data_IF_722409695727
#
_entry.id   IF_722409695727
#
_cell.length_a   1.000
_cell.length_b   1.000
_cell.length_c   1.000
_cell.angle_alpha   90.00
_cell.angle_beta   90.00
_cell.angle_gamma   90.00
#
_symmetry.space_group_name_H-M   'P 1'
#
loop_
_entity.id
_entity.type
_entity.pdbx_description
1 polymer ?
#
# COMPACT_ATOMS: atom_id res chain seq x y z
N UNK A 1 30.64 -17.66 25.81
CA UNK A 1 31.70 -19.36 24.87
C UNK A 1 30.34 -19.73 24.06
N UNK A 2 30.66 -19.12 23.24
CA UNK A 2 29.80 -19.97 21.46
C UNK A 2 29.88 -21.15 21.41
N UNK A 3 28.40 -21.72 21.11
CA UNK A 3 28.76 -23.09 20.98
C UNK A 3 29.70 -23.34 19.75
N UNK A 4 29.98 -24.68 19.33
CA UNK A 4 30.82 -25.13 17.81
C UNK A 4 30.05 -25.93 17.22
N UNK A 5 30.18 -25.27 15.69
CA UNK A 5 29.99 -25.68 14.08
C UNK A 5 29.59 -27.05 13.94
N UNK A 6 28.48 -27.84 13.76
CA UNK A 6 28.06 -29.34 13.36
C UNK A 6 29.14 -29.55 12.63
N UNK A 7 29.18 -30.62 11.89
CA UNK A 7 30.20 -31.10 10.49
C UNK A 7 29.14 -31.45 9.79
N UNK A 8 29.21 -31.15 8.18
CA UNK A 8 28.07 -31.49 7.17
C UNK A 8 28.41 -33.18 7.10
N UNK A 9 27.66 -34.12 6.41
CA UNK A 9 27.58 -34.84 6.09
C UNK A 9 27.94 -35.29 4.24
N UNK A 10 28.83 -36.20 4.23
CA UNK A 10 29.29 -36.44 2.51
C UNK A 10 28.09 -36.95 1.69
N UNK A 11 28.37 -35.48 0.30
CA UNK A 11 27.62 -36.22 -0.76
C UNK A 11 28.01 -37.23 -1.35
N UNK A 12 27.05 -38.51 -1.19
CA UNK A 12 26.90 -39.92 -1.90
C UNK A 12 26.25 -39.50 -3.15
N UNK A 13 27.57 -39.33 -4.37
CA UNK A 13 27.73 -39.52 -6.19
C UNK A 13 27.03 -40.95 -6.02
N UNK A 14 25.81 -41.27 -6.26
CA UNK A 14 25.34 -42.68 -7.27
C UNK A 14 25.51 -42.31 -8.73
N UNK A 15 25.67 -43.85 -9.23
CA UNK A 15 25.62 -43.67 -10.44
C UNK A 15 24.60 -43.71 -11.35
N UNK A 16 24.97 -43.89 -12.71
CA UNK A 16 24.18 -43.53 -14.16
C UNK A 16 24.30 -45.25 -13.72
N UNK A 17 22.54 -45.39 -14.17
CA UNK A 17 21.89 -46.57 -14.85
C UNK A 17 21.45 -46.28 -16.07
N UNK A 18 21.58 -46.82 -17.10
CA UNK A 18 20.13 -46.49 -18.16
C UNK A 18 19.36 -47.35 -18.38
N UNK A 19 18.55 -47.71 -18.07
CA UNK A 19 16.99 -48.28 -18.54
C UNK A 19 15.89 -47.63 -19.26
N UNK A 20 15.81 -48.12 -20.78
CA UNK A 20 15.16 -47.89 -21.67
C UNK A 20 13.87 -48.80 -21.70
N UNK A 21 13.14 -48.40 -21.33
CA UNK A 21 11.63 -48.96 -21.29
C UNK A 21 9.96 -48.14 -21.88
N UNK A 22 9.60 -48.31 -22.99
CA UNK A 22 8.68 -47.33 -24.00
C UNK A 22 7.15 -47.83 -22.83
N UNK A 23 6.25 -47.03 -22.28
CA UNK A 23 5.15 -47.31 -21.90
C UNK A 23 4.28 -46.04 -22.11
N UNK A 24 3.41 -45.64 -23.43
CA UNK A 24 1.60 -44.71 -22.92
C UNK A 24 1.91 -43.58 -22.48
N UNK A 25 1.26 -42.69 -23.15
CA UNK A 25 1.44 -41.40 -22.88
C UNK A 25 0.46 -40.71 -21.25
N UNK A 26 0.70 -39.98 -20.81
CA UNK A 26 -0.13 -39.18 -20.20
C UNK A 26 -0.01 -37.27 -20.43
N UNK A 27 -0.98 -37.17 -21.49
CA UNK A 27 -0.50 -35.63 -21.62
C UNK A 27 -0.52 -34.84 -19.96
N UNK A 28 0.64 -34.09 -20.03
CA UNK A 28 0.32 -33.11 -18.98
C UNK A 28 -0.43 -31.97 -19.62
N UNK A 29 -1.45 -31.89 -18.96
CA UNK A 29 -2.61 -30.92 -19.51
C UNK A 29 -1.53 -29.61 -18.70
N UNK A 30 -1.39 -28.35 -19.26
CA UNK A 30 -0.71 -26.99 -19.05
C UNK A 30 -1.71 -27.04 -17.79
N UNK A 31 -1.29 -26.40 -16.27
CA UNK A 31 -1.92 -26.20 -15.05
C UNK A 31 -2.63 -24.62 -15.47
N UNK A 32 -4.06 -25.26 -15.91
CA UNK A 32 -4.74 -23.96 -15.99
C UNK A 32 -5.03 -23.21 -14.55
N UNK A 33 -5.02 -21.66 -14.68
CA UNK A 33 -5.40 -21.34 -13.28
C UNK A 33 -6.64 -21.74 -13.53
N UNK A 34 -7.26 -21.61 -12.08
CA UNK A 34 -8.87 -21.95 -11.77
C UNK A 34 -9.67 -21.19 -12.61
N UNK A 35 -10.57 -21.39 -13.53
CA UNK A 35 -11.28 -20.83 -14.56
C UNK A 35 -11.82 -19.59 -13.14
N UNK A 36 -11.37 -18.08 -13.76
CA UNK A 36 -12.17 -17.12 -12.59
C UNK A 36 -13.58 -17.61 -13.34
N UNK A 37 -14.62 -17.10 -11.53
CA UNK A 37 -16.25 -17.62 -12.43
C UNK A 37 -16.54 -16.51 -12.98
N UNK A 38 -17.34 -17.17 -14.19
CA UNK A 38 -17.84 -16.37 -15.14
C UNK A 38 -18.70 -15.19 -14.19
N UNK A 39 -18.80 -13.96 -14.76
CA UNK A 39 -19.39 -13.16 -13.88
C UNK A 39 -20.90 -12.92 -13.82
N UNK A 40 -21.42 -12.95 -12.77
CA UNK A 40 -22.75 -13.46 -12.53
C UNK A 40 -23.96 -13.07 -13.38
N UNK A 41 -24.42 -13.44 -14.16
CA UNK A 41 -25.09 -13.08 -15.55
C UNK A 41 -26.14 -11.60 -14.86
N UNK A 42 -26.00 -11.26 -13.49
CA UNK A 42 -27.04 -10.67 -12.94
C UNK A 42 -26.38 -9.24 -12.21
N UNK A 43 -25.07 -9.13 -12.81
CA UNK A 43 -24.91 -8.02 -12.22
C UNK A 43 -25.60 -6.01 -12.51
N UNK A 44 -25.80 -5.64 -11.63
CA UNK A 44 -26.57 -4.26 -11.86
C UNK A 44 -25.62 -3.27 -12.77
N UNK A 45 -26.46 -2.55 -13.62
CA UNK A 45 -25.49 -1.40 -14.20
C UNK A 45 -24.88 -0.82 -13.39
N UNK A 46 -25.07 -0.25 -11.95
CA UNK A 46 -24.36 0.20 -10.89
C UNK A 46 -23.00 -0.32 -10.84
N UNK A 47 -22.98 -1.87 -10.38
CA UNK A 47 -21.92 -2.22 -10.08
C UNK A 47 -21.17 -2.21 -10.99
N UNK A 48 -21.30 -2.41 -12.94
CA UNK A 48 -20.46 -2.44 -13.36
C UNK A 48 -19.85 -0.94 -14.28
N UNK A 49 -20.40 0.04 -13.72
CA UNK A 49 -20.24 1.15 -13.71
C UNK A 49 -19.26 1.54 -12.48
N UNK A 50 -19.40 1.49 -11.23
CA UNK A 50 -18.17 1.78 -10.19
C UNK A 50 -17.05 0.68 -10.24
N UNK A 51 -17.23 -0.72 -10.84
CA UNK A 51 -16.06 -1.50 -11.19
C UNK A 51 -14.97 -1.06 -12.27
N UNK A 52 -15.38 -0.54 -13.07
CA UNK A 52 -14.85 -0.03 -14.33
C UNK A 52 -14.76 1.42 -14.07
N UNK A 53 -15.20 2.67 -12.89
CA UNK A 53 -14.71 3.33 -12.84
C UNK A 53 -13.21 3.29 -11.95
N UNK A 54 -13.13 2.02 -11.39
CA UNK A 54 -12.14 2.08 -10.20
C UNK A 54 -10.98 1.00 -11.02
N UNK A 55 -10.89 0.71 -12.06
CA UNK A 55 -10.49 0.07 -12.97
C UNK A 55 -10.43 -1.80 -12.45
N UNK A 56 -11.39 -2.07 -11.92
CA UNK A 56 -11.46 -3.30 -11.33
C UNK A 56 -11.92 -4.33 -12.27
N UNK A 57 -11.78 -5.47 -12.35
CA UNK A 57 -13.06 -6.56 -12.89
C UNK A 57 -14.14 -6.86 -12.97
N UNK A 58 -14.77 -7.13 -13.79
CA UNK A 58 -16.13 -6.82 -13.39
C UNK A 58 -16.66 -8.09 -12.51
N UNK A 59 -15.65 -9.07 -12.22
CA UNK A 59 -15.99 -10.17 -10.82
C UNK A 59 -16.30 -9.66 -9.57
N UNK A 60 -15.64 -8.33 -8.98
CA UNK A 60 -15.05 -7.92 -8.14
C UNK A 60 -16.03 -6.40 -7.90
N UNK A 61 -17.35 -6.10 -8.92
CA UNK A 61 -17.82 -5.09 -8.77
C UNK A 61 -18.96 -4.71 -7.82
N UNK A 62 -19.65 -5.83 -7.18
CA UNK A 62 -20.38 -5.83 -6.12
C UNK A 62 -20.11 -5.52 -5.22
N UNK A 63 -18.84 -6.60 -4.09
CA UNK A 63 -17.87 -6.14 -3.32
C UNK A 63 -17.20 -5.29 -3.23
N UNK A 64 -16.52 -4.23 -4.99
CA UNK A 64 -15.85 -3.07 -4.20
C UNK A 64 -17.29 -2.28 -4.23
N UNK A 65 -18.15 -2.10 -4.59
CA UNK A 65 -19.72 -0.97 -4.71
C UNK A 65 -19.47 -0.86 -3.36
N UNK A 66 -20.23 -2.28 -2.24
CA UNK A 66 -20.60 -2.34 -1.11
C UNK A 66 -19.71 -2.01 -0.18
N UNK A 67 -17.91 -2.34 -0.63
CA UNK A 67 -17.20 -1.31 0.12
C UNK A 67 -16.99 -0.40 0.63
N UNK A 68 -17.08 0.50 -0.85
CA UNK A 68 -17.35 1.79 -1.27
C UNK A 68 -18.43 2.69 -0.25
N UNK A 69 -19.51 1.78 -0.31
CA UNK A 69 -21.14 2.31 0.26
C UNK A 69 -20.67 2.47 1.36
N UNK A 70 -20.01 1.38 2.40
CA UNK A 70 -19.55 0.96 3.84
C UNK A 70 -18.93 2.63 4.27
N UNK A 71 -17.84 2.30 3.25
CA UNK A 71 -16.72 3.44 3.78
C UNK A 71 -17.66 4.64 3.69
N UNK A 72 -19.15 5.42 2.77
CA UNK A 72 -18.86 6.31 2.35
C UNK A 72 -20.11 6.61 4.02
N UNK A 73 -21.22 5.53 4.56
CA UNK A 73 -22.23 5.55 5.24
C UNK A 73 -20.92 5.42 6.80
N UNK A 74 -19.94 5.27 7.01
CA UNK A 74 -18.93 4.90 8.02
C UNK A 74 -19.04 3.75 8.83
N UNK A 75 -19.85 2.82 8.68
CA UNK A 75 -20.17 1.42 8.82
C UNK A 75 -19.14 0.68 9.21
N UNK A 76 -17.99 0.86 9.16
CA UNK A 76 -16.97 0.76 9.16
C UNK A 76 -15.93 0.98 10.13
N UNK A 77 -14.77 0.81 11.16
CA UNK A 77 -14.34 0.99 12.10
C UNK A 77 -13.70 2.46 11.32
N UNK A 78 -13.26 3.48 11.76
CA UNK A 78 -12.97 5.02 10.74
C UNK A 78 -13.87 5.80 10.65
N UNK A 79 -15.54 5.61 10.82
CA UNK A 79 -16.47 6.61 10.43
C UNK A 79 -15.98 7.75 9.71
N UNK A 80 -17.16 7.97 9.22
CA UNK A 80 -17.07 8.53 7.70
C UNK A 80 -15.81 9.17 6.88
N UNK A 81 -14.98 8.91 5.83
CA UNK A 81 -14.07 9.49 5.20
C UNK A 81 -13.47 10.61 5.86
N UNK A 82 -12.30 10.86 6.68
CA UNK A 82 -11.36 11.20 7.30
C UNK A 82 -10.12 11.89 6.74
N UNK A 83 -9.50 12.35 6.89
CA UNK A 83 -8.23 13.28 6.44
C UNK A 83 -7.33 12.08 6.55
N UNK A 84 -7.29 11.49 7.22
CA UNK A 84 -6.26 10.05 7.99
C UNK A 84 -6.27 8.80 7.26
N UNK A 85 -8.03 8.29 7.52
CA UNK A 85 -8.28 7.52 6.50
C UNK A 85 -8.51 7.66 5.03
N UNK A 86 -8.51 8.59 4.26
CA UNK A 86 -8.21 8.71 2.95
C UNK A 86 -6.38 8.39 2.97
N UNK A 87 -5.82 8.74 3.85
CA UNK A 87 -4.38 9.54 3.17
C UNK A 87 -4.18 7.23 3.43
N UNK A 88 -4.49 6.74 4.10
CA UNK A 88 -4.20 5.30 4.45
C UNK A 88 -4.98 4.45 3.31
N UNK A 89 -5.88 5.02 2.62
CA UNK A 89 -6.58 4.21 1.98
C UNK A 89 -6.57 5.03 0.11
N UNK A 90 -5.72 5.85 -0.17
CA UNK A 90 -6.29 6.49 -1.01
C UNK A 90 -5.42 5.94 -2.57
N UNK A 91 -4.66 4.45 -1.97
CA UNK A 91 -3.86 3.71 -3.09
C UNK A 91 -4.93 2.64 -3.62
N UNK A 92 -6.29 2.38 -2.77
CA UNK A 92 -6.86 1.88 -3.32
C UNK A 92 -8.21 2.55 -4.22
N UNK A 93 -8.28 2.12 -5.32
CA UNK A 93 -9.17 2.61 -6.16
C UNK A 93 -10.50 3.07 -6.05
N UNK A 94 -10.70 2.10 -5.03
CA UNK A 94 -12.27 1.40 -4.49
C UNK A 94 -12.25 3.29 -3.92
N UNK A 95 -11.86 3.04 -2.74
CA UNK A 95 -12.34 4.37 -1.94
C UNK A 95 -12.08 5.96 -2.67
N UNK A 96 -11.15 6.06 -3.36
CA UNK A 96 -10.98 7.06 -4.29
C UNK A 96 -12.21 7.05 -5.10
N UNK A 97 -12.62 6.18 -5.79
CA UNK A 97 -14.25 6.10 -6.71
C UNK A 97 -15.31 6.18 -5.92
N UNK A 98 -15.23 5.64 -4.52
CA UNK A 98 -16.43 5.90 -3.96
C UNK A 98 -16.43 7.48 -3.04
N UNK A 99 -15.45 7.72 -3.18
CA UNK A 99 -15.26 9.37 -2.60
C UNK A 99 -16.23 10.46 -4.08
N UNK A 100 -15.72 9.92 -5.39
CA UNK A 100 -16.17 10.79 -6.09
C UNK A 100 -17.38 10.33 -7.02
N UNK A 101 -17.94 9.45 -6.94
CA UNK A 101 -19.38 8.68 -6.97
C UNK A 101 -20.41 8.63 -6.07
N UNK A 102 -20.15 8.03 -5.03
CA UNK A 102 -21.18 7.93 -3.68
C UNK A 102 -21.01 8.66 -2.91
N UNK A 103 -20.25 9.82 -2.41
CA UNK A 103 -19.77 10.58 -1.70
C UNK A 103 -19.01 11.19 -1.88
N UNK A 104 -19.66 12.37 -2.86
CA UNK A 104 -18.86 13.67 -3.31
C UNK A 104 -18.82 14.83 -2.50
N UNK A 105 -19.70 14.86 -1.43
CA UNK A 105 -19.13 16.03 0.03
C UNK A 105 -17.67 15.38 0.25
N UNK A 106 -17.25 14.81 0.06
CA UNK A 106 -15.98 14.50 0.78
C UNK A 106 -14.34 14.23 -0.16
N UNK A 107 -14.64 15.14 -1.71
CA UNK A 107 -13.91 15.25 -2.97
C UNK A 107 -12.70 16.27 -1.84
N UNK A 108 -13.16 17.31 -0.93
CA UNK A 108 -12.11 18.19 -0.91
C UNK A 108 -10.79 17.33 0.01
N UNK A 109 -11.37 16.58 0.95
CA UNK A 109 -10.66 15.42 1.52
C UNK A 109 -9.57 14.92 1.20
N UNK A 110 -10.52 14.16 -0.19
CA UNK A 110 -9.68 13.28 -0.85
C UNK A 110 -8.43 13.89 -2.06
N UNK A 111 -8.95 14.78 -2.28
CA UNK A 111 -7.84 15.94 -2.76
C UNK A 111 -6.61 16.37 -1.81
N UNK A 112 -7.10 16.21 -0.82
CA UNK A 112 -5.90 16.89 0.52
C UNK A 112 -5.08 15.42 1.02
N UNK A 113 -5.53 14.61 0.89
CA UNK A 113 -5.00 13.07 1.24
C UNK A 113 -4.17 12.67 0.29
N UNK A 114 -4.36 12.90 -1.08
CA UNK A 114 -3.50 12.39 -2.42
C UNK A 114 -2.31 13.02 -2.33
N UNK A 115 -2.04 14.10 -1.64
CA UNK A 115 -0.82 14.57 -1.65
C UNK A 115 -0.20 13.77 0.25
N UNK A 116 -0.81 13.41 1.13
CA UNK A 116 -0.17 13.17 1.85
C UNK A 116 0.17 11.32 1.96
N UNK A 117 1.04 10.89 2.88
CA UNK A 117 1.33 9.60 3.62
C UNK A 117 1.58 9.21 4.60
N UNK A 118 1.31 7.46 4.69
CA UNK A 118 1.31 7.07 6.24
C UNK A 118 2.64 7.22 6.56
N UNK A 119 2.74 6.63 7.84
CA UNK A 119 4.46 6.40 8.34
C UNK A 119 5.29 5.21 8.11
N UNK A 120 6.56 5.07 7.83
CA UNK A 120 6.81 3.83 7.37
C UNK A 120 8.46 4.71 6.92
N UNK A 121 8.85 3.90 5.89
CA UNK A 121 9.80 3.90 4.83
C UNK A 121 9.35 4.58 3.63
N UNK A 122 9.81 5.57 3.22
CA UNK A 122 9.46 6.40 1.53
C UNK A 122 10.54 6.80 1.08
N UNK A 123 10.33 6.07 -0.76
CA UNK A 123 11.30 7.62 -1.79
C UNK A 123 11.24 8.59 -1.89
N UNK A 124 11.67 9.67 -2.08
CA UNK A 124 11.68 10.80 -2.38
C UNK A 124 11.45 11.06 -4.35
N UNK A 125 10.97 12.14 -4.70
CA UNK A 125 10.83 11.81 -6.16
C UNK A 125 9.82 12.86 -6.95
N UNK A 126 9.75 12.63 -8.09
CA UNK A 126 8.70 12.59 -9.00
C UNK A 126 8.46 11.89 -9.78
N UNK A 127 7.30 11.63 -9.70
CA UNK A 127 6.41 10.79 -10.89
C UNK A 127 6.57 9.20 -10.43
N UNK A 128 5.90 8.75 -9.61
CA UNK A 128 6.00 7.39 -9.38
C UNK A 128 6.51 7.00 -7.86
N UNK A 129 7.29 7.82 -7.03
CA UNK A 129 7.88 8.03 -5.95
C UNK A 129 6.35 7.97 -5.11
N UNK A 130 6.91 7.38 -3.85
CA UNK A 130 5.99 7.27 -2.71
C UNK A 130 5.87 8.18 -2.02
N UNK A 131 6.90 9.49 -1.81
CA UNK A 131 6.36 10.94 -1.73
C UNK A 131 6.81 12.13 -2.71
N UNK A 132 6.60 13.17 -2.89
CA UNK A 132 6.62 14.49 -3.38
C UNK A 132 7.34 15.11 -2.38
N UNK A 133 8.71 15.82 -3.05
CA UNK A 133 9.27 16.93 -2.64
C UNK A 133 8.15 18.40 -1.93
N UNK A 134 8.27 19.12 -0.54
CA UNK A 134 7.54 19.89 -0.25
C UNK A 134 7.12 19.92 1.27
N UNK A 135 6.78 20.65 1.66
CA UNK A 135 6.37 20.58 3.17
C UNK A 135 5.06 19.81 3.97
N UNK A 136 5.47 19.32 4.43
CA UNK A 136 4.73 18.50 5.26
C UNK A 136 4.54 18.66 6.91
N UNK A 137 3.12 18.34 7.33
CA UNK A 137 3.02 18.45 8.53
C UNK A 137 2.08 17.57 8.97
N UNK A 138 2.33 16.34 10.02
CA UNK A 138 1.71 15.86 11.22
C UNK A 138 0.30 15.96 10.90
N UNK A 139 -0.96 14.49 10.68
CA UNK A 139 -2.53 15.15 10.90
C UNK A 139 -2.90 15.22 12.26
N UNK A 140 -2.23 14.67 13.24
CA UNK A 140 -2.47 14.58 14.54
C UNK A 140 -1.50 15.53 15.19
N UNK A 141 -1.87 16.03 16.01
CA UNK A 141 -1.29 16.64 17.66
C UNK A 141 -0.98 15.98 18.57
N UNK A 142 -0.43 16.31 19.54
CA UNK A 142 0.01 15.79 20.79
C UNK A 142 0.56 14.50 20.62
N UNK A 143 1.51 14.21 19.70
CA UNK A 143 2.60 13.19 19.30
C UNK A 143 3.55 12.88 20.42
N UNK A 144 3.66 11.36 20.72
CA UNK A 144 4.44 11.21 21.35
C UNK A 144 5.76 10.18 21.24
N UNK A 145 7.19 10.60 20.97
CA UNK A 145 8.20 9.79 20.60
C UNK A 145 8.19 9.59 18.83
N UNK A 146 7.10 10.39 18.11
CA UNK A 146 7.45 10.58 16.60
C UNK A 146 9.21 11.01 16.13
N UNK A 147 8.98 10.41 15.43
CA UNK A 147 10.49 10.11 14.86
C UNK A 147 10.58 10.01 13.38
N UNK A 148 11.72 11.07 12.91
CA UNK A 148 11.90 10.83 11.48
C UNK A 148 13.59 10.25 11.15
N UNK A 149 13.74 10.16 9.90
CA UNK A 149 15.05 10.19 9.69
C UNK A 149 15.46 10.29 7.59
N UNK A 150 15.82 11.26 7.86
CA UNK A 150 16.25 11.95 6.21
C UNK A 150 17.59 11.39 5.56
N UNK A 151 17.71 10.76 4.54
CA UNK A 151 18.74 10.24 3.80
C UNK A 151 18.65 10.67 2.34
N UNK A 152 20.02 11.04 1.77
CA UNK A 152 20.61 11.32 0.15
C UNK A 152 20.42 9.94 -0.68
N UNK A 153 19.95 9.98 -1.90
CA UNK A 153 19.89 8.76 -2.74
C UNK A 153 20.98 8.20 -2.54
N UNK A 154 22.08 8.22 -2.21
CA UNK A 154 23.19 7.17 -1.42
C UNK A 154 23.53 7.30 -0.21
N UNK A 155 22.06 6.79 0.67
CA UNK A 155 22.19 6.82 1.69
C UNK A 155 22.79 7.17 2.99
N UNK A 156 23.25 8.42 2.78
CA UNK A 156 23.62 9.26 3.56
C UNK A 156 22.64 10.17 4.40
N UNK A 157 22.61 10.28 5.98
CA UNK A 157 21.82 10.70 6.72
C UNK A 157 21.87 12.58 6.21
N UNK A 158 20.90 12.77 5.96
CA UNK A 158 20.34 14.40 6.07
C UNK A 158 20.36 15.00 7.10
N UNK A 159 19.11 14.81 7.87
CA UNK A 159 18.64 14.75 9.53
C UNK A 159 18.07 13.63 9.99
N UNK A 160 17.97 13.75 11.08
CA UNK A 160 17.36 12.52 12.15
C UNK A 160 16.97 13.46 13.56
N UNK A 161 16.20 12.41 13.88
CA UNK A 161 15.53 13.18 14.72
C UNK A 161 14.26 12.76 15.83
N UNK A 162 14.08 12.85 17.29
CA UNK A 162 12.95 12.09 17.68
C UNK A 162 12.21 12.88 18.87
N UNK A 163 10.92 13.18 18.91
CA UNK A 163 10.39 14.20 19.98
C UNK A 163 10.28 13.48 21.16
N UNK A 164 9.91 14.37 22.32
CA UNK A 164 9.68 13.72 23.57
C UNK A 164 8.26 14.10 23.43
N UNK A 165 7.64 15.06 22.92
CA UNK A 165 6.18 15.48 22.83
C UNK A 165 6.98 16.57 21.68
N UNK A 166 5.24 16.43 20.91
CA UNK A 166 5.16 17.68 19.87
C UNK A 166 3.59 17.72 20.24
N UNK A 167 3.15 18.87 20.85
CA UNK A 167 1.93 19.16 21.36
C UNK A 167 0.99 19.86 19.69
N UNK A 168 1.91 20.60 18.64
CA UNK A 168 1.36 20.85 17.64
C UNK A 168 1.90 20.15 16.49
N UNK A 169 1.88 18.46 16.87
CA UNK A 169 2.43 17.87 15.49
C UNK A 169 3.84 17.93 15.18
N UNK A 170 4.40 17.68 14.03
CA UNK A 170 5.50 18.18 13.56
C UNK A 170 5.52 18.42 12.04
N UNK A 171 6.46 19.14 11.60
CA UNK A 171 6.37 20.20 10.18
C UNK A 171 7.60 19.43 9.78
N UNK A 172 7.84 19.02 8.37
CA UNK A 172 9.22 18.70 7.68
C UNK A 172 9.11 19.18 6.53
N UNK A 173 10.39 20.02 6.39
CA UNK A 173 10.75 20.19 4.68
C UNK A 173 11.48 18.95 3.96
N UNK A 174 11.09 18.44 2.99
CA UNK A 174 11.82 17.18 1.99
C UNK A 174 11.69 17.70 0.94
N UNK A 175 13.35 17.82 0.69
CA UNK A 175 14.06 18.55 -0.31
C UNK A 175 13.91 17.56 -1.65
N UNK A 176 14.00 18.32 -2.80
CA UNK A 176 14.28 17.21 -3.93
C UNK A 176 15.32 16.39 -4.15
N UNK A 177 16.87 16.95 -3.75
CA UNK A 177 17.63 15.89 -3.33
C UNK A 177 17.62 15.01 -2.33
N UNK A 178 16.73 15.06 -1.58
CA UNK A 178 16.44 13.69 -0.66
C UNK A 178 16.17 12.69 -1.39
N UNK A 179 17.05 11.45 -1.08
CA UNK A 179 16.64 9.64 -1.63
C UNK A 179 15.18 9.38 -0.65
N UNK A 180 15.11 9.28 0.45
CA UNK A 180 13.67 8.91 1.28
C UNK A 180 13.51 9.23 2.49
N UNK A 181 12.56 9.18 2.99
CA UNK A 181 12.70 9.14 4.66
C UNK A 181 11.81 8.24 5.35
N UNK A 182 12.15 8.22 6.14
CA UNK A 182 11.69 6.96 7.40
C UNK A 182 10.72 7.70 8.96
N UNK A 183 9.65 7.52 9.01
CA UNK A 183 9.23 8.34 9.97
C UNK A 183 8.30 6.70 10.72
N UNK A 184 8.51 7.19 12.34
CA UNK A 184 7.74 6.12 13.08
C UNK A 184 7.14 6.97 14.68
N UNK A 185 5.73 6.29 15.02
CA UNK A 185 5.06 7.23 15.61
C UNK A 185 4.75 8.20 15.38
N UNK A 186 4.82 9.05 14.30
CA UNK A 186 3.62 10.26 13.44
C UNK A 186 2.62 9.78 13.34
N UNK A 187 1.97 9.00 12.82
CA UNK A 187 1.11 8.95 11.88
C UNK A 187 0.88 9.15 10.88
N UNK A 188 0.32 9.80 10.05
CA UNK A 188 -0.07 10.06 8.58
C UNK A 188 0.38 11.78 8.62
N UNK A 189 1.00 12.29 6.98
CA UNK A 189 1.23 13.13 6.89
C UNK A 189 0.28 13.93 5.78
N UNK A 190 0.32 15.27 5.59
CA UNK A 190 -0.43 15.96 4.80
C UNK A 190 0.83 16.83 4.29
N UNK A 191 0.46 17.16 2.97
CA UNK A 191 1.45 18.19 2.17
C UNK A 191 0.92 19.82 2.37
N UNK A 192 1.59 20.52 2.80
CA UNK A 192 0.99 21.80 3.29
C UNK A 192 1.53 22.82 1.99
N UNK A 193 2.86 22.93 1.60
CA UNK A 193 3.43 23.50 -0.16
C UNK A 193 4.01 22.42 -0.55
#
# INVERSE_FOLDING_TARGET
MPPAPRPNPPLLAAALTLALALLAGCGTTPNRPPAQPAPNAAQSTEEAAFARAAGLPAAEATDALTRGEAFCRGEEPGTPPTLDTLIEQAHDPVYATAVTRLCPKHLPLLHQAKGGFTEGTHRVGKGGSDITPGQYRTTHRNLHGCSWHRWTPSGRTIDKATTTTAPQGVTLTIAPTDGGLTTENCGNWIRTQ
#
